data_IF_334897713611
#
_entry.id   IF_334897713611
#
_cell.length_a   1.000
_cell.length_b   1.000
_cell.length_c   1.000
_cell.angle_alpha   90.00
_cell.angle_beta   90.00
_cell.angle_gamma   90.00
#
_symmetry.space_group_name_H-M   'P 1'
#
loop_
_entity.id
_entity.type
_entity.pdbx_description
1 polymer ?
#
# COMPACT_ATOMS: atom_id res chain seq x y z
N UNK A 1 -8.44 18.94 4.28
CA UNK A 1 -6.94 17.80 4.10
C UNK A 1 -5.78 18.59 4.96
N UNK A 2 -5.48 17.75 5.61
CA UNK A 2 -4.50 17.77 6.56
C UNK A 2 -2.80 17.68 6.01
N UNK A 3 -1.80 19.04 5.67
CA UNK A 3 -0.69 19.42 4.97
C UNK A 3 0.39 18.06 5.18
N UNK A 4 -0.01 17.37 6.07
CA UNK A 4 1.62 16.51 6.62
C UNK A 4 0.93 15.13 5.53
N UNK A 5 -0.57 15.02 5.27
CA UNK A 5 -0.88 13.92 4.58
C UNK A 5 -0.75 14.34 3.16
N UNK A 6 -0.57 15.43 2.92
CA UNK A 6 -0.58 16.24 1.27
C UNK A 6 0.85 15.50 0.88
N UNK A 7 1.82 16.13 1.94
CA UNK A 7 3.49 15.75 1.75
C UNK A 7 3.54 14.54 1.61
N UNK A 8 3.00 13.67 2.39
CA UNK A 8 3.11 11.64 2.46
C UNK A 8 2.76 11.33 0.87
N UNK A 9 1.56 11.70 0.57
CA UNK A 9 0.94 11.16 -0.31
C UNK A 9 1.85 11.55 -1.38
N UNK A 10 2.34 12.90 -2.49
CA UNK A 10 3.27 13.12 -3.10
C UNK A 10 4.83 12.53 -2.70
N UNK A 11 5.66 12.30 -1.79
CA UNK A 11 6.78 11.45 -1.42
C UNK A 11 6.45 10.06 -1.88
N UNK A 12 5.36 9.16 -1.38
CA UNK A 12 5.50 8.13 -1.83
C UNK A 12 4.78 7.54 -3.09
N UNK A 13 4.59 8.44 -4.08
CA UNK A 13 3.86 8.99 -5.70
C UNK A 13 5.34 8.97 -5.91
N UNK A 14 6.48 9.70 -5.69
CA UNK A 14 7.70 9.99 -6.56
C UNK A 14 8.40 8.70 -5.84
N UNK A 15 8.25 8.14 -4.98
CA UNK A 15 9.38 6.92 -4.59
C UNK A 15 9.03 5.53 -5.64
N UNK A 16 7.21 5.73 -5.51
CA UNK A 16 6.96 4.18 -6.61
C UNK A 16 7.20 4.80 -8.04
N UNK A 17 7.20 6.25 -8.44
CA UNK A 17 7.38 6.16 -9.66
C UNK A 17 8.99 6.41 -9.87
N UNK A 18 9.96 6.77 -9.32
CA UNK A 18 11.29 6.56 -9.19
C UNK A 18 11.61 4.88 -9.46
N UNK A 19 10.62 4.10 -8.55
CA UNK A 19 11.16 2.63 -8.76
C UNK A 19 10.32 1.87 -10.35
N UNK A 20 10.03 2.85 -10.90
CA UNK A 20 8.85 1.91 -12.35
C UNK A 20 7.85 1.61 -12.09
N UNK A 21 6.99 1.68 -10.45
CA UNK A 21 5.50 0.80 -10.13
C UNK A 21 5.13 1.88 -10.69
N UNK A 22 4.63 2.21 -12.02
CA UNK A 22 3.83 3.45 -12.36
C UNK A 22 1.97 2.47 -12.42
N UNK A 23 1.71 1.29 -12.62
CA UNK A 23 0.56 0.93 -12.11
C UNK A 23 0.09 1.23 -10.84
N UNK A 24 1.05 1.90 -9.86
CA UNK A 24 0.49 2.25 -8.61
C UNK A 24 0.03 3.27 -8.49
N UNK A 25 -1.18 3.60 -7.93
CA UNK A 25 -1.94 5.09 -7.60
C UNK A 25 -1.88 5.02 -5.98
N UNK A 26 -2.06 6.33 -5.61
CA UNK A 26 -1.58 7.02 -4.15
C UNK A 26 -3.27 7.80 -4.01
N UNK A 27 -3.62 7.35 -2.69
CA UNK A 27 -4.59 8.73 -2.44
C UNK A 27 -4.64 8.38 -0.65
N UNK A 28 -5.04 9.79 -0.24
CA UNK A 28 -5.44 9.59 1.14
C UNK A 28 -6.92 9.31 1.50
N UNK A 29 -7.21 9.06 2.48
CA UNK A 29 -8.61 8.82 2.74
C UNK A 29 -8.64 8.75 4.78
N UNK A 30 -9.21 9.84 5.43
CA UNK A 30 -9.21 9.86 6.79
C UNK A 30 -7.67 10.44 6.80
N UNK A 31 -6.90 9.58 8.05
CA UNK A 31 -5.77 9.10 8.09
C UNK A 31 -4.68 8.48 7.75
N UNK A 32 -5.60 7.75 6.55
CA UNK A 32 -5.02 6.99 5.88
C UNK A 32 -4.46 7.02 4.27
N UNK A 33 -3.20 6.55 4.04
CA UNK A 33 -2.28 6.74 2.92
C UNK A 33 -2.79 5.12 2.02
N UNK A 34 -3.48 5.24 1.00
CA UNK A 34 -4.00 4.05 -0.10
C UNK A 34 -3.19 3.57 -0.58
N UNK A 35 -2.76 2.68 -1.01
CA UNK A 35 -1.57 1.98 -2.26
C UNK A 35 -2.32 1.26 -2.77
N UNK A 36 -2.66 1.35 -4.09
CA UNK A 36 -3.84 0.59 -5.18
C UNK A 36 -3.51 0.70 -6.16
N UNK A 37 -3.76 -0.45 -7.08
CA UNK A 37 -3.95 -0.47 -8.56
C UNK A 37 -5.14 -0.11 -9.40
N UNK A 38 -5.05 -0.11 -10.35
CA UNK A 38 -6.34 -0.06 -11.40
C UNK A 38 -6.69 -1.62 -11.84
N UNK A 39 -6.87 -2.37 -11.56
CA UNK A 39 -7.10 -3.60 -12.42
C UNK A 39 -8.82 -3.67 -13.31
N UNK A 40 -8.64 -4.76 -14.65
CA UNK A 40 -9.60 -4.34 -15.45
C UNK A 40 -11.29 -3.96 -14.81
N UNK A 41 -11.19 -4.74 -13.55
CA UNK A 41 -12.81 -5.30 -13.37
C UNK A 41 -12.85 -4.25 -11.89
N UNK A 42 -12.43 -3.83 -11.08
CA UNK A 42 -12.02 -3.49 -10.00
C UNK A 42 -10.38 -2.50 -9.42
N UNK A 43 -10.43 -1.39 -8.64
CA UNK A 43 -9.48 -1.67 -7.83
C UNK A 43 -9.07 -2.58 -6.35
N UNK A 44 -8.10 -2.83 -6.87
CA UNK A 44 -7.12 -3.40 -6.28
C UNK A 44 -6.26 -2.22 -4.98
N UNK A 45 -6.70 -2.42 -3.91
CA UNK A 45 -6.07 -1.53 -3.14
C UNK A 45 -4.90 -3.03 -2.47
N UNK A 46 -3.77 -2.76 -2.29
CA UNK A 46 -2.57 -3.21 -2.27
C UNK A 46 -1.75 -3.25 -0.64
N UNK A 47 -1.70 -1.65 -0.42
CA UNK A 47 -1.19 -1.35 1.17
C UNK A 47 -1.90 -0.10 1.61
N UNK A 48 -2.39 -0.30 2.95
CA UNK A 48 -3.00 0.91 4.25
C UNK A 48 -1.70 1.37 4.96
N UNK A 49 -1.06 2.53 4.58
CA UNK A 49 -0.50 2.86 5.76
C UNK A 49 -1.66 4.09 6.48
N UNK A 50 -1.44 3.81 8.05
CA UNK A 50 -2.88 4.44 8.79
C UNK A 50 -1.73 5.29 9.61
N UNK A 51 -1.71 6.56 9.84
CA UNK A 51 -1.16 7.19 10.93
C UNK A 51 -1.45 7.67 12.20
N UNK A 52 -0.80 7.05 12.89
CA UNK A 52 -1.28 7.31 14.58
C UNK A 52 -1.76 8.68 15.26
N UNK A 53 -2.58 8.79 15.83
CA UNK A 53 -2.86 9.86 16.39
C UNK A 53 -2.10 10.29 17.61
N UNK A 54 -1.62 11.76 16.86
CA UNK A 54 -0.79 12.60 17.41
C UNK A 54 0.71 12.08 17.65
N UNK A 55 0.86 11.48 16.31
CA UNK A 55 2.58 10.70 15.92
C UNK A 55 2.25 11.23 14.63
N UNK A 56 3.84 10.85 14.33
CA UNK A 56 4.57 11.02 12.96
C UNK A 56 4.49 9.06 12.80
N UNK A 57 4.33 8.21 13.16
CA UNK A 57 4.07 7.02 13.10
C UNK A 57 2.74 6.63 12.16
N UNK A 58 3.51 5.40 11.60
CA UNK A 58 2.29 4.68 10.50
C UNK A 58 1.93 3.26 10.65
N UNK A 59 1.16 2.56 11.05
CA UNK A 59 0.46 1.19 11.14
C UNK A 59 0.41 0.81 9.43
N UNK A 60 1.00 -0.49 9.19
CA UNK A 60 0.74 -0.88 7.87
C UNK A 60 -0.45 -2.41 7.92
N UNK A 61 -1.14 -2.11 6.82
CA UNK A 61 -2.24 -3.22 6.59
C UNK A 61 -1.78 -3.76 5.08
N UNK A 62 -1.84 -4.99 4.91
CA UNK A 62 -1.47 -4.98 3.36
C UNK A 62 -2.80 -6.54 2.89
N UNK A 63 -2.47 -6.99 1.73
CA UNK A 63 -3.05 -8.20 1.40
C UNK A 63 -1.80 -9.05 1.29
N UNK A 64 -2.06 -9.95 1.62
CA UNK A 64 -1.15 -11.21 1.89
C UNK A 64 -1.30 -12.06 0.32
N UNK A 65 -0.74 -13.20 0.16
CA UNK A 65 -1.14 -13.97 -0.87
C UNK A 65 -2.70 -14.43 -1.11
N UNK A 66 -2.58 -14.69 -0.10
CA UNK A 66 -4.29 -15.45 -0.20
C UNK A 66 -5.29 -14.10 -0.54
N UNK A 67 -5.24 -13.15 -0.83
CA UNK A 67 -5.62 -11.89 -0.75
C UNK A 67 -6.67 -11.89 0.67
N UNK A 68 -5.94 -12.04 1.81
CA UNK A 68 -6.47 -11.42 2.64
C UNK A 68 -5.88 -10.50 3.62
N UNK A 69 -6.61 -9.41 4.03
CA UNK A 69 -6.09 -8.35 4.65
C UNK A 69 -5.32 -8.88 6.25
N UNK A 70 -3.92 -8.40 6.03
CA UNK A 70 -3.04 -8.76 7.34
C UNK A 70 -2.33 -7.07 7.97
N UNK A 71 -2.36 -6.76 8.94
CA UNK A 71 -1.81 -5.90 9.97
C UNK A 71 -0.06 -6.49 9.66
N UNK A 72 0.29 -5.49 9.59
CA UNK A 72 1.74 -5.81 9.52
C UNK A 72 2.44 -5.67 11.22
N UNK A 73 2.84 -6.61 11.83
CA UNK A 73 3.04 -5.93 13.39
C UNK A 73 4.41 -5.13 13.38
N UNK A 74 4.51 -4.04 12.55
CA UNK A 74 5.59 -3.04 12.63
C UNK A 74 4.97 -1.17 12.49
N UNK A 75 5.47 -0.69 13.71
CA UNK A 75 4.58 0.67 13.76
C UNK A 75 6.43 1.54 13.28
N UNK A 76 6.23 2.76 12.54
CA UNK A 76 7.34 3.61 12.49
C UNK A 76 7.19 4.83 11.44
N UNK A 77 7.67 5.68 11.20
CA UNK A 77 7.89 6.60 10.61
C UNK A 77 7.54 5.98 8.70
N UNK A 78 7.05 7.17 8.51
CA UNK A 78 6.42 6.80 6.90
C UNK A 78 7.54 6.36 5.94
N UNK A 79 8.75 6.74 6.08
CA UNK A 79 10.19 6.53 5.19
C UNK A 79 10.18 4.76 5.25
N UNK A 80 10.33 4.61 6.97
CA UNK A 80 10.16 2.83 7.10
C UNK A 80 9.34 2.09 6.89
N UNK A 81 8.12 2.51 6.74
CA UNK A 81 7.12 2.15 6.44
C UNK A 81 7.00 1.79 5.00
N UNK A 82 7.56 2.38 4.14
CA UNK A 82 7.62 2.45 2.57
C UNK A 82 8.93 1.82 2.04
N UNK A 83 10.20 1.61 3.08
CA UNK A 83 11.07 1.13 3.04
C UNK A 83 10.65 -0.47 2.75
N UNK A 84 10.12 -0.71 4.23
CA UNK A 84 9.64 -2.39 4.21
C UNK A 84 8.43 -3.14 3.05
N UNK A 85 7.70 -1.87 2.72
CA UNK A 85 7.14 -1.85 1.56
C UNK A 85 7.80 -2.45 0.31
N UNK A 86 8.43 -1.44 0.25
CA UNK A 86 9.26 -1.77 -1.22
C UNK A 86 9.94 -2.98 -1.27
N UNK A 87 10.68 -3.35 -0.18
CA UNK A 87 11.95 -4.20 -0.03
C UNK A 87 11.63 -5.56 0.33
N UNK A 88 11.10 -5.67 1.74
CA UNK A 88 10.41 -6.91 2.65
C UNK A 88 8.95 -7.53 1.62
N UNK A 89 7.95 -6.46 1.61
CA UNK A 89 6.92 -7.05 1.00
C UNK A 89 6.31 -6.47 -0.20
N UNK A 90 7.37 -6.36 -0.77
CA UNK A 90 7.48 -5.66 -2.75
C UNK A 90 6.39 -6.75 -3.31
N UNK A 91 6.29 -7.89 -2.76
CA UNK A 91 5.16 -9.23 -3.70
C UNK A 91 3.71 -8.31 -3.51
N UNK A 92 3.11 -7.64 -2.26
CA UNK A 92 1.93 -6.86 -2.35
C UNK A 92 1.98 -5.56 -3.46
N UNK A 93 2.80 -5.35 -4.12
CA UNK A 93 3.12 -4.41 -5.02
C UNK A 93 2.28 -4.83 -6.28
N UNK A 94 2.84 -6.03 -6.45
CA UNK A 94 2.60 -6.69 -7.59
C UNK A 94 1.57 -6.25 -8.34
N UNK A 95 1.12 -6.49 -9.63
CA UNK A 95 -0.20 -6.09 -10.71
C UNK A 95 -0.87 -7.61 -9.89
N UNK A 96 -2.10 -7.85 -10.16
CA UNK A 96 -2.55 -8.89 -10.26
C UNK A 96 -2.92 -9.41 -11.73
N UNK A 97 -2.02 -9.71 -12.45
CA UNK A 97 -2.33 -10.15 -13.48
C UNK A 97 -3.65 -11.55 -13.70
N UNK A 98 -4.50 -11.59 -13.78
CA UNK A 98 -5.83 -12.50 -13.60
C UNK A 98 -4.95 -14.09 -13.58
N UNK A 99 -4.92 -14.18 -11.90
CA UNK A 99 -4.01 -15.34 -11.70
C UNK A 99 -5.63 -16.57 -12.33
N UNK A 100 -5.92 -16.56 -13.06
CA UNK A 100 -7.30 -17.14 -13.85
C UNK A 100 -7.72 -18.92 -12.72
N UNK A 101 -8.47 -18.24 -11.90
CA UNK A 101 -9.27 -19.29 -11.33
C UNK A 101 -8.73 -20.61 -10.44
N UNK A 102 -7.61 -20.07 -9.49
CA UNK A 102 -7.77 -20.64 -8.55
C UNK A 102 -8.76 -21.05 -7.77
N UNK A 103 -9.95 -22.09 -8.41
CA UNK A 103 -10.56 -22.60 -7.92
C UNK A 103 -10.10 -23.28 -7.19
N UNK A 104 -9.81 -23.43 -6.03
CA UNK A 104 -9.40 -24.09 -4.84
C UNK A 104 -10.46 -25.67 -4.63
N UNK A 105 -9.72 -26.57 -4.89
CA UNK A 105 -10.55 -27.67 -4.73
C UNK A 105 -10.15 -27.79 -3.25
N UNK A 106 -11.20 -27.80 -2.68
CA UNK A 106 -11.90 -28.78 -1.35
C UNK A 106 -13.07 -28.25 -0.80
#
# INVERSE_FOLDING_TARGET
MDLDLKISLGFIRNKLQAMGLTHLSVRSQGRSLIIFSMEPKEEAIRAVLTRLDGRQEYVMTIANHRGKWQLVPVVGPLQEMLDMLTDDLAFTLAYWHDAGHYRGIQ
#
